data_IF_844367809010
#
_entry.id   IF_844367809010
#
_cell.length_a   1.000
_cell.length_b   1.000
_cell.length_c   1.000
_cell.angle_alpha   90.00
_cell.angle_beta   90.00
_cell.angle_gamma   90.00
#
_symmetry.space_group_name_H-M   'P 1'
#
loop_
_entity.id
_entity.type
_entity.pdbx_description
1 polymer ?
#
# COMPACT_ATOMS: atom_id res chain seq x y z
N UNK A 1 35.42 22.77 40.82
CA UNK A 1 36.21 22.12 39.37
C UNK A 1 35.10 21.64 38.80
N UNK A 2 34.55 22.26 37.94
CA UNK A 2 33.40 21.48 36.79
C UNK A 2 33.99 20.37 35.84
N UNK A 3 33.74 18.81 36.21
CA UNK A 3 34.00 17.64 35.52
C UNK A 3 33.52 17.76 33.99
N UNK A 4 34.27 17.66 33.48
CA UNK A 4 33.95 18.07 32.06
C UNK A 4 33.33 16.26 31.11
N UNK A 5 32.23 17.26 30.32
CA UNK A 5 31.52 16.11 29.34
C UNK A 5 32.08 15.38 28.61
N UNK A 6 31.80 14.38 28.97
CA UNK A 6 32.45 13.18 27.42
C UNK A 6 31.00 11.70 26.99
N UNK A 7 29.66 12.50 26.83
CA UNK A 7 29.11 11.39 26.37
C UNK A 7 29.61 11.53 24.96
N UNK A 8 30.05 10.59 24.57
CA UNK A 8 30.70 9.45 23.39
C UNK A 8 29.33 9.22 22.49
N UNK A 9 28.86 10.73 21.53
CA UNK A 9 28.47 10.23 20.42
C UNK A 9 28.29 9.30 19.69
N UNK A 10 26.97 8.88 20.27
CA UNK A 10 26.38 7.54 19.70
C UNK A 10 25.24 7.97 18.82
N UNK A 11 25.25 8.67 17.61
CA UNK A 11 24.66 8.71 16.17
C UNK A 11 24.88 7.85 15.38
N UNK A 12 24.78 6.39 16.17
CA UNK A 12 24.59 5.63 15.18
C UNK A 12 23.73 5.79 13.92
N UNK A 13 23.96 6.78 12.95
CA UNK A 13 23.33 6.97 11.70
C UNK A 13 22.37 5.24 11.15
N UNK A 14 21.08 5.32 12.32
CA UNK A 14 20.02 4.31 11.90
C UNK A 14 19.69 5.55 10.08
N UNK A 15 20.17 4.65 9.28
CA UNK A 15 20.34 5.13 8.04
C UNK A 15 18.38 4.04 7.72
N UNK A 16 17.51 5.16 8.42
CA UNK A 16 15.87 4.24 8.18
C UNK A 16 15.54 4.43 7.21
N UNK A 17 15.53 3.19 6.45
CA UNK A 17 14.51 2.61 5.20
C UNK A 17 13.31 2.19 5.92
N UNK A 18 12.39 3.35 6.48
CA UNK A 18 11.24 3.29 7.14
C UNK A 18 10.21 2.89 6.14
N UNK A 19 10.31 1.55 5.49
CA UNK A 19 8.93 0.65 4.75
C UNK A 19 8.50 0.58 6.08
N UNK A 20 6.59 0.29 6.11
CA UNK A 20 5.86 -0.21 6.23
C UNK A 20 4.78 -1.45 5.97
N UNK A 21 4.45 -2.69 6.51
CA UNK A 21 3.63 -3.17 5.70
C UNK A 21 2.21 -3.13 7.15
N UNK A 22 0.92 -3.12 6.13
CA UNK A 22 0.06 -3.36 6.99
C UNK A 22 -0.97 -4.34 6.23
N UNK A 23 -2.02 -5.02 7.53
CA UNK A 23 -2.26 -6.38 7.14
C UNK A 23 -3.94 -5.87 7.69
N UNK A 24 -4.85 -6.27 6.78
CA UNK A 24 -6.01 -6.15 6.79
C UNK A 24 -6.79 -7.59 6.63
N UNK A 25 -7.89 -7.60 7.48
CA UNK A 25 -9.06 -9.23 6.84
C UNK A 25 -9.79 -8.60 5.94
N UNK A 26 -10.10 -9.44 5.05
CA UNK A 26 -11.30 -9.20 4.34
C UNK A 26 -11.95 -10.85 3.98
N UNK A 27 -13.25 -10.88 3.69
CA UNK A 27 -13.96 -12.58 3.18
C UNK A 27 -14.38 -12.10 1.32
N UNK A 28 -14.17 -12.72 0.63
CA UNK A 28 -15.10 -12.61 -0.95
C UNK A 28 -16.34 -12.01 -0.59
N UNK A 29 -17.16 -11.13 -1.69
CA UNK A 29 -18.31 -10.59 -1.73
C UNK A 29 -18.20 -8.93 -0.37
N UNK A 30 -17.30 -9.18 0.18
CA UNK A 30 -17.02 -7.98 1.51
C UNK A 30 -16.70 -6.73 0.53
N UNK A 31 -17.54 -5.77 1.22
CA UNK A 31 -16.67 -4.37 0.76
C UNK A 31 -15.44 -3.74 1.68
N UNK A 32 -14.43 -3.96 0.97
CA UNK A 32 -12.90 -3.35 2.01
C UNK A 32 -12.65 -1.81 1.68
N UNK A 33 -11.81 -1.68 2.43
CA UNK A 33 -11.98 0.36 2.36
C UNK A 33 -10.35 0.29 3.22
N UNK A 34 -9.22 0.34 2.05
CA UNK A 34 -7.79 0.57 2.14
C UNK A 34 -7.64 2.00 2.36
N UNK A 35 -6.87 2.10 3.44
CA UNK A 35 -6.48 3.23 4.20
C UNK A 35 -5.10 3.95 4.25
N UNK A 36 -4.99 4.43 3.50
CA UNK A 36 -3.48 4.70 3.09
C UNK A 36 -2.84 5.58 3.77
N UNK A 37 -1.54 5.85 4.35
CA UNK A 37 -0.76 6.92 4.72
C UNK A 37 -0.96 7.94 4.13
N UNK A 38 -0.83 9.03 4.48
CA UNK A 38 -0.84 10.38 3.68
C UNK A 38 -1.28 10.86 2.72
N UNK A 39 -2.55 9.99 2.08
CA UNK A 39 -3.26 9.95 0.75
C UNK A 39 -2.23 9.91 -0.43
N UNK A 40 -1.75 8.98 -0.68
CA UNK A 40 -0.59 9.05 -1.79
C UNK A 40 -1.93 8.78 -2.99
N UNK A 41 -1.01 9.78 -4.15
CA UNK A 41 -1.44 9.68 -5.55
C UNK A 41 -1.64 8.81 -6.44
N UNK A 42 -0.10 8.04 -6.08
CA UNK A 42 0.02 6.42 -6.98
C UNK A 42 -0.22 5.31 -5.98
N UNK A 43 -0.60 4.63 -6.40
CA UNK A 43 -0.76 3.01 -5.83
C UNK A 43 -0.55 2.54 -6.61
N UNK A 44 0.21 1.09 -6.67
CA UNK A 44 0.55 -0.38 -7.61
C UNK A 44 -0.42 -1.54 -6.83
N UNK A 45 -1.11 -2.38 -7.12
CA UNK A 45 -1.58 -3.34 -7.55
C UNK A 45 -0.81 -4.52 -7.77
N UNK A 46 -0.64 -5.52 -7.12
CA UNK A 46 0.36 -6.61 -7.56
C UNK A 46 -0.40 -7.46 -8.07
N UNK A 47 -0.11 -8.36 -9.00
CA UNK A 47 -0.38 -9.55 -9.88
C UNK A 47 0.20 -10.21 -10.49
N UNK A 48 -0.44 -11.42 -10.36
CA UNK A 48 0.59 -12.43 -10.85
C UNK A 48 0.20 -13.11 -12.51
N UNK A 49 1.47 -12.99 -13.19
CA UNK A 49 1.85 -12.58 -14.28
C UNK A 49 1.42 -14.39 -14.83
N UNK A 50 1.48 -14.05 -16.26
CA UNK A 50 1.40 -15.93 -16.88
C UNK A 50 2.42 -16.51 -16.51
N UNK A 51 3.44 -16.15 -16.21
CA UNK A 51 4.56 -16.70 -15.95
C UNK A 51 4.79 -17.30 -14.47
N UNK A 52 3.91 -16.77 -13.91
CA UNK A 52 3.73 -17.24 -12.22
C UNK A 52 4.58 -15.88 -11.33
N UNK A 53 5.14 -14.85 -12.17
CA UNK A 53 5.75 -13.56 -11.85
C UNK A 53 4.95 -12.68 -10.98
N UNK A 54 4.89 -12.18 -10.36
CA UNK A 54 4.69 -11.03 -9.71
C UNK A 54 4.84 -9.80 -10.13
N UNK A 55 4.69 -8.82 -10.43
CA UNK A 55 4.27 -7.78 -11.68
C UNK A 55 3.04 -6.79 -10.68
N UNK A 56 3.93 -5.06 -10.52
CA UNK A 56 3.46 -4.22 -10.18
C UNK A 56 2.59 -3.42 -11.38
N UNK A 57 1.17 -2.93 -11.11
CA UNK A 57 0.74 -1.87 -11.96
C UNK A 57 0.19 -0.88 -11.41
N UNK A 58 -0.11 0.61 -11.61
CA UNK A 58 -0.72 1.63 -11.24
C UNK A 58 -2.12 1.31 -11.81
N UNK A 59 -2.67 1.18 -10.58
CA UNK A 59 -4.43 1.36 -10.27
C UNK A 59 -4.72 2.48 -9.95
N UNK A 60 -4.06 3.51 -9.51
CA UNK A 60 -4.11 4.92 -9.17
C UNK A 60 -2.96 5.51 -9.23
N UNK A 61 -3.13 6.65 -10.38
CA UNK A 61 -2.07 7.54 -10.91
C UNK A 61 -2.53 9.25 -10.97
N UNK A 62 -1.87 9.93 -10.00
CA UNK A 62 -2.38 11.45 -9.66
C UNK A 62 -3.35 11.77 -9.19
N UNK A 63 -3.31 10.84 -7.92
CA UNK A 63 -5.20 10.19 -7.40
C UNK A 63 -6.19 10.53 -7.72
N UNK A 64 -6.05 9.95 -9.06
CA UNK A 64 -7.12 9.06 -10.67
C UNK A 64 -7.05 7.94 -10.60
N UNK A 65 -8.04 7.12 -10.84
CA UNK A 65 -8.68 5.53 -10.92
C UNK A 65 -7.96 5.74 -12.16
N UNK A 66 -7.16 5.05 -12.68
CA UNK A 66 -6.24 4.16 -14.06
C UNK A 66 -7.59 3.52 -15.42
N UNK A 67 -7.24 3.16 -15.94
CA UNK A 67 -8.24 2.36 -17.16
C UNK A 67 -7.83 1.19 -16.76
N UNK A 68 -6.75 0.71 -16.51
CA UNK A 68 -6.11 -0.37 -15.97
C UNK A 68 -7.41 -0.65 -15.06
N UNK A 69 -6.82 -0.31 -13.84
CA UNK A 69 -8.16 -0.30 -12.45
C UNK A 69 -9.40 -0.27 -13.21
N UNK A 70 -9.77 0.54 -13.52
CA UNK A 70 -11.32 0.24 -14.36
C UNK A 70 -11.37 -0.96 -14.88
N UNK A 71 -10.84 -1.24 -15.92
CA UNK A 71 -10.92 -2.59 -16.34
C UNK A 71 -10.84 -3.90 -15.59
N UNK A 72 -10.32 -3.38 -14.16
CA UNK A 72 -9.80 -4.97 -13.48
C UNK A 72 -11.36 -4.71 -12.83
N UNK A 73 -11.10 -3.92 -12.03
CA UNK A 73 -12.70 -3.54 -10.90
C UNK A 73 -14.12 -3.18 -11.21
N UNK A 74 -14.06 -2.39 -12.55
CA UNK A 74 -15.62 -1.78 -12.77
C UNK A 74 -15.73 -0.59 -12.42
N UNK A 75 -17.12 -0.83 -11.87
CA UNK A 75 -17.63 -0.08 -11.00
C UNK A 75 -17.51 -0.05 -9.63
N UNK A 76 -16.84 -1.57 -9.05
CA UNK A 76 -16.19 -1.61 -7.53
C UNK A 76 -15.70 -1.07 -6.93
N UNK A 77 -14.48 0.08 -7.80
CA UNK A 77 -13.53 0.49 -7.24
C UNK A 77 -13.60 2.07 -6.90
N UNK A 78 -13.17 2.71 -5.92
CA UNK A 78 -13.42 4.09 -5.71
C UNK A 78 -12.11 4.47 -4.71
N UNK A 79 -11.79 5.66 -5.41
CA UNK A 79 -11.12 6.61 -5.10
C UNK A 79 -11.36 7.96 -4.01
N UNK A 80 -10.93 8.31 -2.54
CA UNK A 80 -10.83 9.35 -2.70
C UNK A 80 -10.05 9.44 -1.04
N UNK A 81 -9.24 10.64 -1.36
CA UNK A 81 -8.16 11.41 -0.22
C UNK A 81 -7.52 10.02 0.63
N UNK A 82 -7.08 9.02 -0.60
CA UNK A 82 -6.21 8.35 0.88
C UNK A 82 -6.86 6.73 1.11
N UNK A 83 -8.09 6.89 0.93
CA UNK A 83 -8.83 5.53 0.76
C UNK A 83 -10.01 5.08 -0.53
N UNK A 84 -8.49 3.90 -0.83
CA UNK A 84 -9.11 2.85 -2.14
C UNK A 84 -10.51 2.34 -1.79
N UNK A 85 -11.77 1.94 -1.61
CA UNK A 85 -12.77 1.00 -1.63
C UNK A 85 -13.08 0.38 -2.73
N UNK A 86 -13.30 -1.34 -2.32
CA UNK A 86 -13.32 -2.07 -3.03
C UNK A 86 -14.54 -2.79 -2.53
N UNK A 87 -15.21 -2.63 -3.19
CA UNK A 87 -16.93 -3.37 -3.40
C UNK A 87 -17.00 -4.52 -3.84
N UNK A 88 -17.54 -5.53 -3.22
CA UNK A 88 -17.71 -7.44 -3.95
C UNK A 88 -16.71 -7.44 -4.26
N UNK A 89 -15.75 -7.56 -3.11
CA UNK A 89 -14.29 -8.34 -3.37
C UNK A 89 -14.34 -9.52 -3.74
N UNK A 90 -13.44 -9.97 -4.80
CA UNK A 90 -13.46 -10.60 -5.29
C UNK A 90 -12.34 -12.03 -5.46
N UNK A 91 -11.99 -13.05 -5.19
CA UNK A 91 -10.73 -13.71 -4.51
C UNK A 91 -9.65 -13.54 -5.74
N UNK A 92 -10.02 -12.97 -7.17
CA UNK A 92 -9.31 -12.85 -8.28
C UNK A 92 -8.56 -11.64 -7.99
N UNK A 93 -9.19 -10.63 -7.13
CA UNK A 93 -8.27 -9.18 -6.52
C UNK A 93 -7.44 -9.50 -6.21
N UNK A 94 -6.27 -8.67 -6.56
CA UNK A 94 -5.21 -8.06 -5.66
C UNK A 94 -5.20 -8.28 -4.67
N UNK A 95 -4.41 -8.76 -3.54
CA UNK A 95 -4.25 -8.57 -2.04
C UNK A 95 -2.83 -7.83 -1.64
N UNK A 96 -2.53 -7.41 -2.64
CA UNK A 96 -0.99 -6.60 -1.94
C UNK A 96 -1.07 -4.94 -2.56
N UNK A 97 -1.51 -4.30 -2.30
CA UNK A 97 -1.16 -2.61 -2.96
C UNK A 97 0.14 -1.72 -2.36
N UNK A 98 1.16 -1.15 -3.34
CA UNK A 98 2.32 -0.63 -2.77
C UNK A 98 1.85 0.65 -3.10
N UNK A 99 2.68 1.85 -2.24
CA UNK A 99 2.44 3.06 -2.62
C UNK A 99 3.82 4.16 -1.33
N UNK A 100 4.03 5.14 -2.13
CA UNK A 100 4.63 5.38 -1.40
C UNK A 100 4.20 7.11 0.15
N UNK A 101 4.53 6.83 1.18
CA UNK A 101 4.36 7.81 2.17
C UNK A 101 5.74 8.50 2.30
N UNK A 102 5.50 9.89 2.04
CA UNK A 102 6.87 10.93 1.81
C UNK A 102 8.05 10.39 0.73
N UNK A 103 8.84 9.95 1.46
CA UNK A 103 9.90 9.18 0.44
C UNK A 103 10.14 7.53 0.76
N UNK A 104 8.78 6.78 1.53
CA UNK A 104 9.45 5.50 1.64
C UNK A 104 8.34 4.65 1.10
N UNK A 105 8.68 3.77 0.88
CA UNK A 105 7.76 2.24 0.32
C UNK A 105 6.97 1.42 1.28
N UNK A 106 5.51 1.78 0.80
CA UNK A 106 4.63 1.17 2.29
C UNK A 106 3.73 -0.34 0.99
N UNK A 107 3.57 -1.14 2.05
CA UNK A 107 2.59 -1.98 1.42
C UNK A 107 1.43 -2.17 2.27
N UNK A 108 0.43 -2.62 1.93
CA UNK A 108 -0.98 -2.68 2.70
C UNK A 108 -1.22 -4.01 2.10
N UNK A 109 -1.33 -5.36 2.53
CA UNK A 109 -1.55 -6.62 2.40
C UNK A 109 -3.01 -6.62 2.49
N UNK A 110 -3.86 -7.74 2.09
CA UNK A 110 -5.32 -8.34 2.50
C UNK A 110 -5.31 -9.83 2.60
N UNK A 111 -5.14 -9.84 3.89
CA UNK A 111 -5.80 -11.56 4.22
C UNK A 111 -7.25 -11.89 3.97
N UNK A 112 -7.26 -12.77 3.25
CA UNK A 112 -8.98 -13.70 2.78
C UNK A 112 -8.71 -14.30 3.77
N UNK A 113 -9.95 -14.43 4.23
CA UNK A 113 -10.68 -15.41 5.54
C UNK A 113 -11.69 -15.75 5.01
N UNK A 114 -11.79 -17.32 5.38
CA UNK A 114 -13.23 -18.02 5.01
C UNK A 114 -14.61 -17.67 5.94
#
# INVERSE_FOLDING_TARGET
MFSLTLITLLTALICGCHGGVSNIRAKPGQTVVLEFMESPNDIEAEFMNAEGVHDRKLIIKDGEITELATKIYGNRITYNSGNLTIQDMKESDPLAYHYHAAKYPHVLMIDLTE
#
